data_IF_850918416985
#
_entry.id   IF_850918416985
#
_cell.length_a   1.000
_cell.length_b   1.000
_cell.length_c   1.000
_cell.angle_alpha   90.00
_cell.angle_beta   90.00
_cell.angle_gamma   90.00
#
_symmetry.space_group_name_H-M   'P 1'
#
loop_
_entity.id
_entity.type
_entity.pdbx_description
1 polymer ?
#
# COMPACT_ATOMS: atom_id res chain seq x y z
N UNK A 1 30.35 -70.90 9.06
CA UNK A 1 31.38 -69.39 8.89
C UNK A 1 30.95 -68.48 7.51
N UNK A 2 29.72 -68.07 8.07
CA UNK A 2 29.33 -66.53 7.39
C UNK A 2 28.17 -66.17 8.16
N UNK A 3 28.58 -64.81 8.79
CA UNK A 3 27.59 -63.82 9.24
C UNK A 3 27.01 -63.16 8.20
N UNK A 4 25.88 -63.30 7.90
CA UNK A 4 25.15 -62.26 7.50
C UNK A 4 23.92 -61.65 7.92
N UNK A 5 24.01 -61.32 9.15
CA UNK A 5 22.68 -60.58 9.83
C UNK A 5 22.43 -59.11 9.25
N UNK A 6 20.96 -59.21 8.69
CA UNK A 6 20.89 -58.30 8.18
C UNK A 6 19.56 -57.72 8.88
N UNK A 7 20.60 -56.28 9.30
CA UNK A 7 20.28 -55.26 10.14
C UNK A 7 19.43 -54.00 9.33
N UNK A 8 17.72 -54.21 9.84
CA UNK A 8 17.16 -53.01 9.33
C UNK A 8 17.66 -51.78 10.02
N UNK A 9 18.40 -50.92 9.15
CA UNK A 9 18.66 -49.95 8.86
C UNK A 9 17.31 -48.75 9.74
N UNK A 10 17.10 -48.49 10.69
CA UNK A 10 16.22 -47.34 10.90
C UNK A 10 16.74 -46.13 11.03
N UNK A 11 16.40 -45.86 9.15
CA UNK A 11 16.45 -44.18 8.99
C UNK A 11 15.50 -43.75 9.83
N UNK A 12 15.86 -43.26 10.74
CA UNK A 12 15.30 -42.17 11.55
C UNK A 12 14.97 -40.93 10.91
N UNK A 13 14.75 -40.63 10.13
CA UNK A 13 14.58 -39.27 8.76
C UNK A 13 13.13 -38.84 9.77
N UNK A 14 13.80 -38.08 11.01
CA UNK A 14 13.11 -36.46 11.89
C UNK A 14 13.78 -36.01 11.25
N UNK A 15 13.17 -35.76 10.21
CA UNK A 15 13.25 -34.03 9.29
C UNK A 15 12.63 -32.86 10.46
N UNK A 16 13.53 -32.27 11.12
CA UNK A 16 13.48 -31.53 12.12
C UNK A 16 12.71 -30.24 11.18
N UNK A 17 11.54 -30.64 11.45
CA UNK A 17 10.68 -29.10 10.90
C UNK A 17 10.51 -28.17 12.10
N UNK A 18 11.30 -27.35 11.41
CA UNK A 18 12.04 -26.20 12.51
C UNK A 18 10.62 -25.58 12.56
N UNK A 19 10.35 -25.06 13.68
CA UNK A 19 8.76 -24.82 13.35
C UNK A 19 9.51 -23.14 13.26
N UNK A 20 8.56 -22.91 11.50
CA UNK A 20 8.13 -21.77 11.30
C UNK A 20 7.52 -20.66 12.33
N UNK A 21 8.57 -19.89 12.82
CA UNK A 21 8.50 -18.83 14.16
C UNK A 21 7.90 -17.71 13.35
N UNK A 22 6.01 -17.81 13.21
CA UNK A 22 5.28 -17.17 12.80
C UNK A 22 5.81 -15.35 13.77
N UNK A 23 5.60 -14.16 12.76
CA UNK A 23 5.38 -13.06 13.56
C UNK A 23 5.19 -13.28 15.22
N UNK A 24 6.12 -12.79 15.93
CA UNK A 24 5.39 -12.63 17.32
C UNK A 24 4.17 -11.68 17.71
N UNK A 25 3.29 -11.97 18.42
CA UNK A 25 2.28 -11.05 18.71
C UNK A 25 2.71 -9.88 19.02
N UNK A 26 3.30 -9.65 19.30
CA UNK A 26 3.97 -7.80 19.45
C UNK A 26 4.25 -7.35 18.07
N UNK A 27 4.56 -8.36 17.17
CA UNK A 27 4.83 -7.70 15.38
C UNK A 27 3.69 -7.54 15.41
N UNK A 28 2.40 -8.64 15.77
CA UNK A 28 0.99 -8.16 14.95
C UNK A 28 0.19 -6.83 15.25
N UNK A 29 0.46 -7.02 16.94
CA UNK A 29 -0.41 -6.01 17.58
C UNK A 29 0.11 -4.68 17.57
N UNK A 30 1.29 -4.74 17.64
CA UNK A 30 2.41 -2.85 18.32
C UNK A 30 3.13 -2.39 17.14
N UNK A 31 3.76 -3.37 16.27
CA UNK A 31 4.52 -2.99 15.03
C UNK A 31 3.87 -2.47 14.24
N UNK A 32 3.31 -3.50 13.35
CA UNK A 32 1.98 -3.80 12.38
C UNK A 32 1.29 -2.64 12.27
N UNK A 33 0.38 -2.65 13.41
CA UNK A 33 -0.26 -1.02 13.30
C UNK A 33 0.33 0.21 13.39
N UNK A 34 1.55 0.45 14.07
CA UNK A 34 2.03 1.66 14.29
C UNK A 34 2.75 1.55 12.61
N UNK A 35 3.38 1.19 12.16
CA UNK A 35 3.36 1.47 10.41
C UNK A 35 2.37 1.58 9.49
N UNK A 36 1.14 0.98 10.58
CA UNK A 36 0.02 1.14 9.08
C UNK A 36 -0.46 2.83 9.44
N UNK A 37 -0.45 3.09 10.63
CA UNK A 37 -0.89 4.70 11.72
C UNK A 37 0.18 5.36 11.08
N UNK A 38 1.50 4.88 10.67
CA UNK A 38 2.45 6.13 10.22
C UNK A 38 1.57 6.15 8.55
N UNK A 39 1.49 5.38 7.90
CA UNK A 39 1.23 5.49 6.35
C UNK A 39 0.11 6.23 6.49
N UNK A 40 -0.98 5.90 7.50
CA UNK A 40 -2.43 7.17 7.72
C UNK A 40 -1.95 8.35 7.61
N UNK A 41 -1.02 8.62 8.96
CA UNK A 41 -0.88 10.02 8.80
C UNK A 41 0.09 10.53 7.66
N UNK A 42 1.12 9.81 7.14
CA UNK A 42 1.64 10.58 6.16
C UNK A 42 0.89 10.55 4.72
N UNK A 43 0.01 9.35 4.51
CA UNK A 43 -0.53 9.65 3.05
C UNK A 43 -1.25 10.89 2.54
N UNK A 44 -2.02 11.27 4.29
CA UNK A 44 -2.53 12.66 3.61
C UNK A 44 -1.62 13.67 3.81
N UNK A 45 -0.17 14.04 4.13
CA UNK A 45 -0.04 14.83 4.28
C UNK A 45 0.85 15.32 3.02
N UNK A 46 0.66 17.23 2.75
CA UNK A 46 1.42 17.69 1.96
C UNK A 46 2.19 18.57 2.62
N UNK A 47 3.04 19.14 2.09
CA UNK A 47 3.42 20.45 2.13
C UNK A 47 3.82 21.63 1.08
N UNK A 48 3.28 22.72 1.49
CA UNK A 48 2.99 24.17 1.00
C UNK A 48 4.15 24.52 -0.05
N UNK A 49 4.29 25.34 -1.25
CA UNK A 49 5.81 25.24 -1.81
C UNK A 49 6.05 26.86 -1.15
N UNK A 50 5.29 27.41 -0.57
CA UNK A 50 6.25 28.90 0.18
C UNK A 50 6.71 28.62 1.68
N UNK A 51 6.44 28.17 2.51
CA UNK A 51 6.85 27.92 3.55
C UNK A 51 6.68 26.35 4.16
N UNK A 52 6.97 25.29 3.76
CA UNK A 52 6.47 23.64 3.75
C UNK A 52 5.48 23.47 5.05
N UNK A 53 4.80 24.70 5.14
CA UNK A 53 2.92 24.17 5.61
C UNK A 53 2.53 23.00 6.04
N UNK A 54 2.74 21.97 6.90
CA UNK A 54 1.79 20.61 6.52
C UNK A 54 0.06 21.33 6.27
N UNK A 55 0.16 20.52 5.74
CA UNK A 55 -1.12 20.55 4.77
C UNK A 55 -2.42 19.46 4.89
N UNK A 56 -3.21 18.50 5.60
CA UNK A 56 -3.60 17.72 5.33
C UNK A 56 -4.63 17.87 4.54
N UNK A 57 -4.60 16.76 3.60
CA UNK A 57 -6.17 16.56 2.65
C UNK A 57 -6.73 15.25 2.72
N UNK A 58 -7.86 15.76 3.04
CA UNK A 58 -9.02 14.43 3.43
C UNK A 58 -9.24 13.43 2.50
N UNK A 59 -9.17 12.56 2.15
CA UNK A 59 -9.02 11.22 0.72
C UNK A 59 -10.41 11.66 0.12
N UNK A 60 -10.34 11.55 -0.86
CA UNK A 60 -11.78 11.60 -1.96
C UNK A 60 -12.39 10.10 -1.56
N UNK A 61 -14.14 10.29 -1.65
CA UNK A 61 -14.68 8.91 -1.27
C UNK A 61 -14.33 8.17 -2.37
N UNK A 62 -13.67 8.48 -3.80
CA UNK A 62 -13.23 7.23 -4.84
C UNK A 62 -12.23 6.48 -4.25
N UNK A 63 -10.99 6.83 -3.16
CA UNK A 63 -10.06 6.26 -2.19
C UNK A 63 -10.46 5.64 -1.37
N UNK A 64 -11.60 5.67 -0.71
CA UNK A 64 -12.49 4.87 0.46
C UNK A 64 -12.86 3.42 -0.68
N UNK A 65 -13.76 4.21 -1.87
CA UNK A 65 -13.62 2.74 -2.59
C UNK A 65 -12.95 1.58 -2.74
N UNK A 66 -11.44 2.36 -3.56
CA UNK A 66 -10.71 1.60 -4.23
C UNK A 66 -9.86 0.44 -2.72
N UNK A 67 -9.85 1.20 -1.88
CA UNK A 67 -9.59 0.46 -0.20
C UNK A 67 -10.72 -0.55 -0.30
N UNK A 68 -11.54 -0.11 -0.08
CA UNK A 68 -12.48 -1.19 -0.27
C UNK A 68 -12.51 -2.84 -1.10
N UNK A 69 -12.65 -2.17 -2.34
CA UNK A 69 -12.23 -3.14 -3.17
C UNK A 69 -10.61 -4.00 -2.89
N UNK A 70 -9.81 -3.30 -2.67
CA UNK A 70 -8.64 -3.82 -2.17
C UNK A 70 -9.05 -4.54 -1.22
N UNK A 71 -9.52 -4.08 0.44
CA UNK A 71 -9.63 -5.13 0.83
C UNK A 71 -10.21 -6.71 0.46
N UNK A 72 -11.40 -6.11 -0.28
CA UNK A 72 -12.10 -7.86 -0.86
C UNK A 72 -11.02 -8.65 -1.68
N UNK A 73 -10.38 -7.74 -2.75
CA UNK A 73 -9.17 -8.72 -2.99
C UNK A 73 -8.37 -9.38 -2.14
N UNK A 74 -7.41 -8.63 -0.67
CA UNK A 74 -7.09 -9.10 0.00
C UNK A 74 -7.71 -10.14 0.72
N UNK A 75 -8.88 -10.37 0.88
CA UNK A 75 -10.21 -11.85 1.56
C UNK A 75 -10.08 -12.86 0.27
N UNK A 76 -10.23 -12.44 -1.05
CA UNK A 76 -10.58 -13.16 -1.80
C UNK A 76 -9.27 -14.38 -2.26
N UNK A 77 -7.97 -13.18 -2.38
CA UNK A 77 -6.45 -14.10 -2.84
C UNK A 77 -5.81 -14.94 -1.29
N UNK A 78 -6.74 -14.96 -0.79
CA UNK A 78 -6.38 -15.71 0.66
C UNK A 78 -5.05 -14.58 1.47
N UNK A 79 -4.85 -13.50 1.13
CA UNK A 79 -3.85 -13.20 2.32
C UNK A 79 -4.23 -12.64 3.00
N UNK A 80 -5.69 -11.82 3.66
CA UNK A 80 -6.40 -12.01 4.71
C UNK A 80 -7.27 -13.36 4.83
N UNK A 81 -6.99 -14.30 5.67
CA UNK A 81 -8.27 -15.10 6.00
C UNK A 81 -8.66 -14.56 6.71
N UNK A 82 -10.45 -13.96 6.73
CA UNK A 82 -11.38 -13.79 7.55
C UNK A 82 -11.70 -14.70 8.74
N UNK A 83 -11.68 -15.98 8.52
CA UNK A 83 -11.67 -17.19 9.66
C UNK A 83 -10.74 -17.43 10.79
N UNK A 84 -10.16 -16.94 10.12
CA UNK A 84 -8.28 -17.20 10.99
C UNK A 84 -8.20 -15.42 11.92
N UNK A 85 -9.05 -14.52 11.27
CA UNK A 85 -9.19 -13.20 11.87
C UNK A 85 -9.69 -13.01 12.72
N UNK A 86 -11.37 -13.44 12.23
CA UNK A 86 -12.21 -12.97 13.09
C UNK A 86 -12.84 -14.03 13.42
N UNK A 87 -12.29 -15.27 14.08
CA UNK A 87 -12.84 -16.78 14.48
C UNK A 87 -13.44 -16.39 15.58
N UNK A 88 -14.64 -17.19 16.31
CA UNK A 88 -15.42 -17.58 17.29
C UNK A 88 -14.99 -18.41 18.25
N UNK A 89 -14.04 -18.49 18.28
CA UNK A 89 -12.73 -19.70 18.86
C UNK A 89 -12.07 -18.73 19.63
N UNK A 90 -11.31 -17.31 19.16
CA UNK A 90 -11.26 -16.08 19.37
C UNK A 90 -11.57 -15.56 20.83
N UNK A 91 -10.77 -14.91 21.97
CA UNK A 91 -11.97 -14.44 23.21
C UNK A 91 -12.12 -13.16 21.96
N UNK A 92 -13.20 -12.23 22.68
CA UNK A 92 -13.80 -11.01 22.24
C UNK A 92 -12.66 -10.04 22.15
N UNK A 93 -11.73 -9.82 23.66
CA UNK A 93 -10.56 -8.83 22.98
C UNK A 93 -10.08 -9.12 21.97
N UNK A 94 -9.54 -10.81 21.41
CA UNK A 94 -8.66 -10.58 20.62
C UNK A 94 -9.00 -10.45 19.18
N UNK A 95 -10.86 -10.57 19.16
CA UNK A 95 -11.48 -10.30 17.58
C UNK A 95 -11.46 -8.37 17.75
N UNK A 96 -11.66 -8.06 19.17
CA UNK A 96 -11.53 -6.76 18.59
C UNK A 96 -10.06 -6.05 18.12
N UNK A 97 -9.11 -7.01 18.92
CA UNK A 97 -7.79 -6.33 18.74
C UNK A 97 -7.38 -6.82 17.16
N UNK A 98 -7.55 -7.45 16.39
CA UNK A 98 -7.42 -8.20 15.08
C UNK A 98 -8.38 -7.37 14.30
N UNK A 99 -10.21 -7.55 14.71
CA UNK A 99 -10.15 -5.44 14.33
C UNK A 99 -9.69 -4.30 13.66
N UNK A 100 -9.33 -3.91 15.09
CA UNK A 100 -8.62 -2.87 15.38
C UNK A 100 -7.23 -2.68 14.33
N UNK A 101 -6.65 -4.21 13.95
CA UNK A 101 -5.46 -4.21 12.79
C UNK A 101 -5.84 -4.14 11.50
N UNK A 102 -7.28 -4.97 11.29
CA UNK A 102 -7.67 -4.26 9.59
C UNK A 102 -8.25 -2.92 9.36
N UNK A 103 -8.98 -2.39 10.51
CA UNK A 103 -9.02 -1.15 10.44
C UNK A 103 -7.59 -0.18 10.19
N UNK A 104 -6.85 -0.57 10.73
CA UNK A 104 -5.53 0.25 10.69
C UNK A 104 -4.98 0.20 9.12
N UNK A 105 -5.37 -1.41 8.73
CA UNK A 105 -4.79 -1.64 7.19
C UNK A 105 -5.79 -0.73 6.15
N UNK A 106 -6.94 -1.04 6.74
CA UNK A 106 -7.82 0.14 5.40
C UNK A 106 -7.77 1.46 5.39
N UNK A 107 -7.36 1.96 6.75
CA UNK A 107 -7.42 3.37 6.78
C UNK A 107 -6.15 4.30 5.96
N UNK A 108 -4.83 3.37 6.21
CA UNK A 108 -3.80 2.77 5.41
C UNK A 108 -3.92 3.10 4.18
N UNK A 109 -4.52 1.93 3.61
CA UNK A 109 -5.13 1.96 2.40
C UNK A 109 -5.93 2.84 1.63
N UNK A 110 -6.90 3.40 2.14
CA UNK A 110 -7.24 4.85 2.17
C UNK A 110 -6.17 6.02 1.66
N UNK A 111 -5.61 6.05 2.79
CA UNK A 111 -4.59 7.45 2.50
C UNK A 111 -3.23 7.11 1.43
N UNK A 112 -3.14 5.79 1.27
CA UNK A 112 -2.17 5.20 0.11
C UNK A 112 -2.65 5.60 -1.31
N UNK A 113 -4.21 5.65 -1.76
CA UNK A 113 -4.77 6.16 -2.76
C UNK A 113 -4.97 7.77 -2.89
N UNK A 114 -4.90 8.11 -1.54
CA UNK A 114 -4.85 9.38 -1.66
C UNK A 114 -3.61 10.43 -1.99
N UNK A 115 -2.57 9.81 -1.18
CA UNK A 115 -1.51 9.89 -2.02
C UNK A 115 -1.14 8.89 -3.54
N UNK A 116 -1.16 8.40 -4.11
CA UNK A 116 -1.23 7.84 -5.30
C UNK A 116 -2.14 8.61 -6.49
N UNK A 117 -3.00 8.96 -6.01
CA UNK A 117 -4.19 9.83 -6.81
C UNK A 117 -3.73 11.56 -6.97
N UNK A 118 -3.37 12.00 -8.18
CA UNK A 118 -3.83 13.17 -8.19
C UNK A 118 -4.76 14.02 -7.56
N UNK A 119 -4.73 15.12 -7.00
CA UNK A 119 -5.85 15.79 -6.41
C UNK A 119 -7.03 16.48 -7.19
N UNK A 120 -6.95 16.69 -8.02
CA UNK A 120 -8.02 17.28 -9.20
C UNK A 120 -7.85 17.31 -10.83
N UNK A 121 -8.71 17.74 -11.27
CA UNK A 121 -8.17 17.89 -12.93
C UNK A 121 -8.59 16.08 -13.84
N UNK A 122 -7.83 16.12 -14.98
CA UNK A 122 -7.76 15.37 -16.03
C UNK A 122 -6.97 14.17 -15.54
N UNK A 123 -5.73 14.52 -14.63
CA UNK A 123 -5.35 12.98 -14.71
C UNK A 123 -5.68 12.46 -13.22
N UNK A 124 -6.36 13.06 -12.10
CA UNK A 124 -7.47 12.14 -11.44
C UNK A 124 -8.23 10.83 -12.02
N UNK A 125 -8.41 11.45 -13.09
CA UNK A 125 -9.81 10.56 -13.91
C UNK A 125 -9.25 9.66 -14.53
N UNK A 126 -7.78 9.96 -15.15
CA UNK A 126 -7.51 8.85 -15.83
C UNK A 126 -6.46 7.98 -15.17
N UNK A 127 -5.92 8.58 -13.91
CA UNK A 127 -5.67 7.46 -13.09
C UNK A 127 -6.18 6.76 -11.98
N UNK A 128 -7.43 7.33 -11.79
CA UNK A 128 -8.68 6.80 -11.20
C UNK A 128 -9.18 6.10 -12.04
N UNK A 129 -9.52 5.87 -13.62
CA UNK A 129 -9.81 5.03 -14.13
C UNK A 129 -8.94 3.57 -14.32
N UNK A 130 -7.70 4.23 -14.61
CA UNK A 130 -6.64 2.76 -14.42
C UNK A 130 -6.84 2.11 -13.05
N UNK A 131 -7.01 2.68 -12.34
CA UNK A 131 -6.97 1.81 -11.24
C UNK A 131 -8.22 1.07 -11.06
N UNK A 132 -9.35 1.92 -11.22
CA UNK A 132 -10.33 1.25 -11.11
C UNK A 132 -10.66 -0.05 -12.07
N UNK A 133 -10.23 -0.14 -13.13
CA UNK A 133 -10.18 -0.94 -14.60
C UNK A 133 -9.18 -2.35 -13.93
N UNK A 134 -8.01 -2.58 -13.37
CA UNK A 134 -7.12 -2.78 -12.54
C UNK A 134 -8.14 -3.63 -11.63
N UNK A 135 -8.67 -2.72 -10.55
CA UNK A 135 -8.81 -3.53 -9.49
C UNK A 135 -10.37 -4.50 -9.89
N UNK A 136 -10.97 -3.78 -11.13
CA UNK A 136 -12.12 -4.75 -11.21
C UNK A 136 -11.63 -5.95 -11.86
N UNK A 137 -10.51 -5.48 -13.22
CA UNK A 137 -10.06 -7.15 -13.68
C UNK A 137 -9.55 -7.75 -12.43
N UNK A 138 -9.04 -7.68 -11.54
CA UNK A 138 -8.44 -8.37 -10.54
C UNK A 138 -9.45 -8.75 -9.43
N UNK A 139 -10.67 -8.51 -9.64
CA UNK A 139 -11.74 -9.14 -8.85
C UNK A 139 -12.37 -10.37 -9.56
N UNK A 140 -12.16 -10.38 -10.81
CA UNK A 140 -12.53 -11.46 -11.65
C UNK A 140 -11.64 -13.01 -11.87
N UNK A 141 -10.20 -12.32 -11.58
CA UNK A 141 -9.18 -13.18 -11.96
C UNK A 141 -8.87 -14.06 -10.75
N UNK A 142 -7.90 -15.49 -10.74
CA UNK A 142 -7.85 -16.52 -9.79
C UNK A 142 -6.34 -16.11 -9.52
N UNK A 143 -6.34 -15.85 -8.17
CA UNK A 143 -4.42 -15.63 -7.62
C UNK A 143 -4.20 -15.66 -6.08
N UNK A 144 -3.11 -15.94 -6.42
CA UNK A 144 -2.12 -16.22 -5.36
C UNK A 144 -1.82 -15.41 -4.73
N UNK A 145 -1.14 -15.24 -3.15
CA UNK A 145 -1.40 -13.60 -2.35
C UNK A 145 0.15 -12.92 -3.21
N UNK A 146 0.96 -13.86 -3.01
CA UNK A 146 2.37 -13.41 -3.77
C UNK A 146 2.18 -12.52 -5.09
N UNK A 147 1.32 -13.43 -6.15
CA UNK A 147 0.90 -12.56 -7.01
C UNK A 147 0.47 -11.46 -7.11
N UNK A 148 -0.63 -11.21 -6.31
CA UNK A 148 -1.46 -10.12 -5.96
C UNK A 148 -0.61 -8.90 -5.48
N UNK A 149 0.40 -9.69 -4.26
CA UNK A 149 1.34 -8.08 -3.66
C UNK A 149 1.84 -8.04 -4.58
N UNK A 150 2.84 -9.02 -5.38
CA UNK A 150 3.56 -8.37 -6.46
C UNK A 150 2.69 -7.27 -7.74
N UNK A 151 2.06 -7.48 -7.93
CA UNK A 151 1.25 -7.01 -9.13
C UNK A 151 0.67 -5.40 -8.54
N UNK A 152 0.00 -5.61 -7.36
CA UNK A 152 -0.39 -3.94 -6.63
C UNK A 152 0.87 -3.22 -6.20
N UNK A 153 1.75 -4.09 -5.81
CA UNK A 153 3.31 -3.56 -5.76
C UNK A 153 3.69 -2.61 -7.34
N UNK A 154 3.65 -3.38 -8.13
CA UNK A 154 3.85 -2.55 -9.57
C UNK A 154 2.92 -1.83 -10.02
N UNK A 155 1.38 -1.88 -9.77
CA UNK A 155 0.24 -0.45 -10.29
C UNK A 155 0.91 0.65 -8.98
N UNK A 156 0.67 0.30 -7.63
CA UNK A 156 1.32 1.34 -6.87
C UNK A 156 2.48 2.17 -6.94
N UNK A 157 3.80 1.30 -7.45
CA UNK A 157 5.21 2.04 -7.78
C UNK A 157 4.88 2.58 -9.36
N UNK A 158 4.26 2.41 -10.28
CA UNK A 158 3.58 2.70 -11.28
C UNK A 158 2.96 4.43 -11.35
N UNK A 159 2.33 4.28 -10.75
CA UNK A 159 1.03 5.11 -9.90
C UNK A 159 1.67 6.21 -9.47
N UNK A 160 3.04 6.27 -8.71
CA UNK A 160 3.64 6.69 -7.88
C UNK A 160 4.72 7.73 -9.16
N UNK A 161 5.38 6.76 -9.96
CA UNK A 161 6.23 6.88 -11.00
C UNK A 161 5.29 8.00 -12.00
N UNK A 162 4.04 7.77 -12.30
CA UNK A 162 3.83 8.78 -13.39
C UNK A 162 3.18 9.96 -11.98
N UNK A 163 2.91 10.03 -11.10
CA UNK A 163 2.18 11.62 -10.41
C UNK A 163 4.05 12.12 -10.45
N UNK A 164 4.98 11.27 -9.90
CA UNK A 164 5.96 12.68 -9.22
C UNK A 164 7.23 12.31 -10.88
N UNK A 165 7.17 11.54 -11.79
CA UNK A 165 8.42 11.26 -12.45
C UNK A 165 7.70 12.00 -14.00
N UNK A 166 6.13 12.25 -14.19
CA UNK A 166 5.86 12.17 -15.43
C UNK A 166 5.25 13.80 -14.99
N UNK A 167 4.12 14.10 -14.07
CA UNK A 167 3.62 15.32 -13.96
C UNK A 167 4.54 16.38 -13.16
N UNK A 168 5.88 15.87 -12.31
CA UNK A 168 6.19 17.05 -12.02
C UNK A 168 7.83 17.21 -12.89
N UNK A 169 8.04 17.04 -14.09
CA UNK A 169 8.38 16.84 -14.85
C UNK A 169 8.00 17.63 -16.20
N UNK A 170 6.81 17.53 -15.90
CA UNK A 170 5.68 19.02 -16.44
C UNK A 170 5.64 20.47 -16.07
N UNK A 171 5.88 20.32 -14.85
CA UNK A 171 6.02 21.53 -13.89
C UNK A 171 6.58 22.29 -14.12
N UNK A 172 6.46 23.69 -14.38
CA UNK A 172 7.80 24.45 -14.52
C UNK A 172 8.61 24.77 -13.16
N UNK A 173 9.69 24.93 -12.74
CA UNK A 173 10.63 25.84 -11.72
C UNK A 173 10.11 27.17 -11.58
N UNK A 174 9.74 27.31 -9.88
CA UNK A 174 9.36 28.38 -9.57
C UNK A 174 10.09 30.04 -9.71
N UNK A 175 11.30 29.50 -10.64
CA UNK A 175 12.50 30.95 -10.70
C UNK A 175 11.47 31.90 -11.32
N UNK A 176 11.07 32.71 -11.10
CA UNK A 176 11.01 34.09 -12.37
C UNK A 176 9.33 35.10 -12.00
N UNK A 177 9.08 35.74 -13.00
CA UNK A 177 7.95 36.54 -13.17
C UNK A 177 6.89 35.57 -13.97
N UNK A 178 5.82 35.65 -13.46
CA UNK A 178 4.72 34.99 -14.84
C UNK A 178 4.76 35.28 -15.99
N UNK A 179 4.79 36.25 -16.46
CA UNK A 179 5.42 36.67 -17.77
C UNK A 179 6.58 35.60 -18.24
N UNK A 180 7.36 35.61 -17.78
CA UNK A 180 9.13 35.28 -18.31
C UNK A 180 8.91 33.53 -17.58
N UNK A 181 7.73 33.16 -17.52
CA UNK A 181 7.58 31.58 -17.12
C UNK A 181 6.69 31.36 -18.36
N UNK A 182 5.72 32.21 -18.47
CA UNK A 182 5.23 32.13 -19.78
C UNK A 182 6.30 32.17 -21.25
N UNK A 183 7.28 32.92 -21.48
CA UNK A 183 8.12 33.10 -22.35
C UNK A 183 9.20 31.99 -22.15
N UNK A 184 9.37 31.19 -20.97
CA UNK A 184 10.13 30.17 -20.93
C UNK A 184 9.85 29.38 -21.07
N UNK A 185 8.73 28.67 -20.73
CA UNK A 185 8.46 27.64 -21.08
C UNK A 185 6.98 27.06 -21.23
N UNK A 186 6.32 28.04 -22.31
CA UNK A 186 4.82 28.31 -22.82
C UNK A 186 4.28 26.86 -22.41
N UNK A 187 4.50 25.70 -23.13
CA UNK A 187 4.13 24.11 -23.20
C UNK A 187 3.70 24.08 -21.71
N UNK A 188 4.63 24.13 -20.63
CA UNK A 188 4.34 23.50 -19.12
C UNK A 188 3.55 24.53 -18.87
N UNK A 189 3.41 25.38 -19.03
CA UNK A 189 2.42 26.83 -17.95
C UNK A 189 0.71 26.09 -18.77
N UNK A 190 0.73 26.06 -20.40
CA UNK A 190 -0.36 25.41 -20.69
C UNK A 190 -0.61 23.95 -20.23
N UNK A 191 0.00 23.09 -19.85
CA UNK A 191 0.11 21.89 -19.40
C UNK A 191 -0.93 22.12 -17.76
N UNK A 192 -0.35 23.02 -17.12
CA UNK A 192 -0.37 23.12 -15.95
C UNK A 192 -1.85 23.91 -15.66
N UNK A 193 -2.07 24.82 -16.58
CA UNK A 193 -3.83 25.16 -16.85
C UNK A 193 -4.46 23.96 -17.15
N UNK A 194 -4.40 23.43 -18.37
CA UNK A 194 -4.83 22.26 -18.60
C UNK A 194 -5.09 21.30 -17.85
N UNK A 195 -4.65 21.13 -17.52
CA UNK A 195 -4.64 19.49 -16.43
C UNK A 195 -5.02 19.66 -14.60
N UNK A 196 -4.73 21.57 -14.55
CA UNK A 196 -5.32 22.09 -13.35
C UNK A 196 -4.41 21.25 -11.97
N UNK A 197 -3.11 21.38 -12.60
CA UNK A 197 -2.28 20.21 -11.29
C UNK A 197 -1.91 21.41 -10.06
N UNK A 198 -2.06 20.90 -8.72
CA UNK A 198 -2.01 21.44 -7.50
C UNK A 198 -0.40 21.61 -7.45
N UNK A 199 0.36 22.51 -7.02
CA UNK A 199 1.34 22.62 -6.84
C UNK A 199 2.00 22.43 -5.09
N UNK A 200 2.84 21.77 -5.21
CA UNK A 200 3.55 20.89 -3.75
C UNK A 200 4.33 21.52 -3.11
N UNK A 201 5.20 21.80 -2.39
CA UNK A 201 6.93 21.54 -2.19
C UNK A 201 7.36 19.99 -2.55
N UNK A 202 8.73 19.99 -3.21
CA UNK A 202 9.18 18.69 -3.80
C UNK A 202 9.36 17.78 -2.30
N UNK A 203 9.29 18.43 -0.84
CA UNK A 203 9.25 17.12 0.48
C UNK A 203 7.76 16.72 0.49
N UNK A 204 6.67 16.80 -0.28
CA UNK A 204 5.49 15.79 -0.38
C UNK A 204 6.09 14.50 -1.15
N UNK A 205 6.62 14.67 -2.30
CA UNK A 205 6.99 13.64 -3.09
C UNK A 205 7.74 12.75 -2.19
N UNK A 206 8.59 12.87 -1.29
CA UNK A 206 9.54 11.65 -0.26
C UNK A 206 8.91 11.53 0.84
N UNK A 207 7.72 12.76 1.31
CA UNK A 207 6.39 12.06 1.91
C UNK A 207 6.29 10.69 1.99
N UNK A 208 5.75 11.04 0.23
CA UNK A 208 4.92 10.01 -0.60
C UNK A 208 5.16 8.82 -0.65
N UNK A 209 6.69 8.75 -1.33
CA UNK A 209 7.59 7.52 -1.76
C UNK A 209 7.80 6.86 0.31
N UNK A 210 7.94 7.42 1.04
CA UNK A 210 8.19 6.80 2.14
C UNK A 210 6.87 6.53 2.51
N UNK A 211 5.43 6.78 2.16
CA UNK A 211 4.15 6.15 2.90
C UNK A 211 3.97 5.09 1.99
N UNK A 212 4.72 5.14 0.53
CA UNK A 212 4.40 3.93 -0.10
C UNK A 212 5.24 2.60 0.56
N UNK A 213 6.77 2.86 0.87
CA UNK A 213 7.22 2.02 1.24
C UNK A 213 7.13 1.08 2.45
N UNK A 214 6.57 1.86 3.38
CA UNK A 214 6.43 1.68 4.95
C UNK A 214 5.16 0.39 4.69
N UNK A 215 4.19 1.41 3.62
CA UNK A 215 3.18 0.49 3.47
C UNK A 215 3.16 -0.94 3.21
N UNK A 216 4.27 -1.00 1.85
CA UNK A 216 4.56 -2.27 1.24
C UNK A 216 5.25 -3.17 2.22
N UNK A 217 6.15 -2.48 3.16
CA UNK A 217 6.66 -3.15 4.21
C UNK A 217 5.17 -3.62 5.87
N UNK A 218 4.50 -3.48 5.65
CA UNK A 218 3.21 -3.54 6.41
C UNK A 218 2.48 -4.53 5.91
N UNK A 219 2.07 -4.71 4.57
CA UNK A 219 1.87 -6.01 3.71
C UNK A 219 2.69 -6.88 3.88
N UNK A 220 3.87 -6.49 3.65
CA UNK A 220 5.01 -7.78 4.02
C UNK A 220 4.63 -8.75 5.08
N UNK A 221 4.84 -7.93 6.27
CA UNK A 221 4.54 -8.23 7.59
C UNK A 221 3.19 -8.59 8.31
N UNK A 222 2.04 -8.30 7.15
CA UNK A 222 0.86 -9.14 7.57
C UNK A 222 0.29 -10.69 7.27
N UNK A 223 0.55 -11.28 8.61
CA UNK A 223 0.49 -12.49 8.52
C UNK A 223 -0.95 -13.04 7.70
N UNK A 224 -1.08 -14.30 6.97
CA UNK A 224 -2.17 -14.95 6.57
C UNK A 224 -3.20 -14.68 7.72
N UNK A 225 -3.09 -15.21 8.83
CA UNK A 225 -3.88 -15.74 9.90
C UNK A 225 -3.59 -14.77 11.10
N UNK A 226 -4.13 -14.26 12.15
CA UNK A 226 -3.71 -14.07 13.31
C UNK A 226 -3.29 -15.14 14.20
N UNK A 227 -1.84 -15.15 14.57
CA UNK A 227 -1.24 -16.52 15.25
C UNK A 227 -2.43 -16.97 15.73
N UNK A 228 -2.26 -18.82 15.67
CA UNK A 228 -3.13 -19.03 16.37
C UNK A 228 -1.98 -19.74 17.80
N UNK A 229 -1.87 -18.84 18.53
CA UNK A 229 -0.89 -19.27 19.65
C UNK A 229 -2.66 -19.72 20.89
#
# INVERSE_FOLDING_TARGET
MDEALEKPEIVTDIALVEPRVGPSASVIYLVLPAILLAVTLLGGLRLGVADNAFIFLKPALTCLVFAAVTMVLFVRSGMVAVDGWLASENSGLRNVANAAVLLTLFTALVQLYNSLLPEQGLPFWIVGFCFFWTLWNNLFAEFDPKRLLRSMAALFAMAFAVRWLFLANLTPETSGSWIERILQNPTQEAFTWLLDIPRYSAGTGYIQFFTLALFLLGLYLLPRSASRD
#
